data_IF_009915285925
#
_entry.id   IF_009915285925
#
_cell.length_a   1.000
_cell.length_b   1.000
_cell.length_c   1.000
_cell.angle_alpha   90.00
_cell.angle_beta   90.00
_cell.angle_gamma   90.00
#
_symmetry.space_group_name_H-M   'P 1'
#
loop_
_entity.id
_entity.type
_entity.pdbx_description
1 polymer ?
#
# COMPACT_ATOMS: atom_id res chain seq x y z
N UNK A 1 2.16 36.30 -21.74
CA UNK A 1 0.69 35.76 -21.61
C UNK A 1 0.80 34.75 -22.34
N UNK A 2 -0.25 33.69 -21.78
CA UNK A 2 -0.18 32.54 -22.18
C UNK A 2 -2.00 32.06 -22.31
N UNK A 3 -2.18 31.30 -23.48
CA UNK A 3 -3.39 31.30 -24.34
C UNK A 3 -3.72 30.30 -24.38
N UNK A 4 -5.25 29.72 -23.77
CA UNK A 4 -5.41 28.47 -23.60
C UNK A 4 -5.84 27.95 -25.46
N UNK A 5 -5.20 26.70 -25.92
CA UNK A 5 -5.28 26.55 -26.99
C UNK A 5 -7.10 25.67 -27.75
N UNK A 6 -8.13 25.69 -26.08
CA UNK A 6 -9.40 25.12 -26.78
C UNK A 6 -10.15 26.26 -26.49
N UNK A 7 -10.20 26.91 -25.44
CA UNK A 7 -10.93 28.55 -25.35
C UNK A 7 -10.71 29.75 -26.22
N UNK A 8 -9.23 29.60 -26.49
CA UNK A 8 -9.22 31.13 -26.99
C UNK A 8 -8.74 32.21 -26.17
N UNK A 9 -9.01 31.68 -24.78
CA UNK A 9 -9.09 33.09 -23.42
C UNK A 9 -7.46 33.46 -23.32
N UNK A 10 -7.35 34.33 -23.29
CA UNK A 10 -5.89 35.24 -23.41
C UNK A 10 -6.37 35.52 -21.79
N UNK A 11 -5.37 34.90 -21.18
CA UNK A 11 -4.90 35.68 -19.88
C UNK A 11 -3.95 36.50 -19.60
N UNK A 12 -3.92 38.08 -19.24
CA UNK A 12 -2.84 38.88 -19.49
C UNK A 12 -2.02 38.31 -18.35
N UNK A 13 -1.57 37.32 -18.32
CA UNK A 13 -0.03 37.39 -16.44
C UNK A 13 1.26 38.03 -17.26
N UNK A 14 0.76 39.65 -16.62
CA UNK A 14 2.21 40.42 -16.67
C UNK A 14 3.20 39.49 -15.37
N UNK A 15 4.15 38.99 -16.12
CA UNK A 15 5.32 38.09 -16.16
C UNK A 15 5.31 36.48 -15.86
N UNK A 16 4.36 36.00 -17.61
CA UNK A 16 3.98 34.25 -17.18
C UNK A 16 5.48 34.08 -18.12
N UNK A 17 6.37 33.23 -17.14
CA UNK A 17 7.65 32.57 -17.61
C UNK A 17 7.20 30.94 -18.26
N UNK A 18 7.95 30.46 -18.75
CA UNK A 18 7.94 28.91 -18.91
C UNK A 18 7.68 28.37 -17.84
N UNK A 19 6.90 27.35 -17.71
CA UNK A 19 6.33 26.51 -16.52
C UNK A 19 5.31 27.24 -15.50
N UNK A 20 4.72 28.12 -15.83
CA UNK A 20 3.59 28.80 -15.02
C UNK A 20 2.78 28.33 -15.20
N UNK A 21 1.65 27.73 -14.27
CA UNK A 21 0.60 26.32 -13.84
C UNK A 21 -0.67 27.82 -14.92
N UNK A 22 -1.45 26.63 -15.55
CA UNK A 22 -1.95 26.75 -17.02
C UNK A 22 -3.18 26.22 -16.35
N UNK A 23 -4.44 26.22 -16.82
CA UNK A 23 -5.51 24.75 -17.26
C UNK A 23 -6.03 24.68 -18.54
N UNK A 24 -6.10 22.89 -18.34
CA UNK A 24 -6.46 22.66 -19.81
C UNK A 24 -7.77 21.51 -18.98
N UNK A 25 -8.82 21.81 -18.99
CA UNK A 25 -9.83 20.63 -18.64
C UNK A 25 -8.89 19.35 -19.78
N UNK A 26 -9.53 17.89 -18.45
CA UNK A 26 -9.35 17.10 -18.33
C UNK A 26 -7.69 16.25 -18.17
N UNK A 27 -7.17 17.25 -17.83
CA UNK A 27 -5.21 17.13 -17.55
C UNK A 27 -5.67 17.84 -15.85
N UNK A 28 -4.48 16.65 -14.81
CA UNK A 28 -3.95 17.41 -14.03
C UNK A 28 -3.21 18.03 -13.78
N UNK A 29 -2.53 18.43 -14.64
CA UNK A 29 -1.21 19.68 -14.68
C UNK A 29 -0.84 19.67 -16.16
N UNK A 30 -1.15 21.47 -16.08
CA UNK A 30 -0.74 22.00 -17.47
C UNK A 30 -0.06 23.38 -17.22
N UNK A 31 0.78 23.47 -18.00
CA UNK A 31 2.14 24.69 -18.03
C UNK A 31 2.03 25.65 -19.26
N UNK A 32 2.51 26.63 -19.51
CA UNK A 32 2.56 27.92 -20.27
C UNK A 32 4.21 27.30 -21.12
N UNK A 33 4.52 26.96 -21.84
CA UNK A 33 5.61 26.94 -22.64
C UNK A 33 5.16 27.58 -24.16
N UNK A 34 6.23 28.66 -24.30
CA UNK A 34 5.96 29.96 -25.57
C UNK A 34 5.18 30.26 -25.44
N UNK A 35 4.38 30.84 -24.32
CA UNK A 35 3.08 31.54 -24.71
C UNK A 35 1.74 30.30 -24.99
N UNK A 36 1.87 28.87 -24.97
CA UNK A 36 0.99 28.78 -25.26
C UNK A 36 1.01 27.57 -23.53
N UNK A 37 -0.65 27.23 -23.66
CA UNK A 37 -0.65 26.36 -22.48
C UNK A 37 -0.63 24.51 -23.03
N UNK A 38 -0.22 24.10 -22.69
CA UNK A 38 0.43 22.87 -22.79
C UNK A 38 0.27 22.29 -21.55
N UNK A 39 -0.20 20.49 -21.96
CA UNK A 39 -0.69 19.72 -20.62
C UNK A 39 0.73 18.71 -20.80
N UNK A 40 0.77 18.20 -18.83
CA UNK A 40 1.83 17.82 -19.09
C UNK A 40 1.28 16.23 -18.00
N UNK A 41 2.01 15.33 -18.53
CA UNK A 41 1.80 14.05 -18.49
C UNK A 41 2.03 13.91 -16.42
N UNK A 42 2.12 12.37 -16.21
CA UNK A 42 2.43 12.41 -14.78
C UNK A 42 3.63 12.09 -14.88
N UNK A 43 4.35 11.78 -16.01
CA UNK A 43 5.92 11.52 -16.18
C UNK A 43 6.50 12.98 -16.04
N UNK A 44 6.02 13.68 -15.84
CA UNK A 44 6.30 15.49 -15.91
C UNK A 44 6.82 15.46 -17.66
N UNK A 45 6.14 14.81 -18.46
CA UNK A 45 7.09 15.60 -19.89
C UNK A 45 5.73 16.34 -20.32
N UNK A 46 5.69 17.37 -20.93
CA UNK A 46 4.79 17.79 -21.60
C UNK A 46 4.57 17.36 -23.24
N UNK A 47 3.13 17.33 -23.22
CA UNK A 47 2.36 16.88 -24.49
C UNK A 47 2.69 15.10 -24.07
N UNK A 48 3.15 14.77 -22.64
CA UNK A 48 2.59 13.24 -22.43
C UNK A 48 1.60 12.28 -22.25
N UNK A 49 0.94 11.78 -23.15
CA UNK A 49 0.05 11.03 -22.85
C UNK A 49 -0.27 10.16 -21.14
N UNK A 50 1.03 10.04 -20.81
CA UNK A 50 1.17 9.50 -19.42
C UNK A 50 0.40 9.84 -18.43
N UNK A 51 -0.48 8.68 -18.07
CA UNK A 51 -1.66 8.82 -17.08
C UNK A 51 -1.34 7.90 -15.92
N UNK A 52 -1.52 9.05 -14.63
CA UNK A 52 -1.51 8.53 -13.43
C UNK A 52 -3.37 7.32 -13.83
N UNK A 53 -3.20 5.81 -13.56
CA UNK A 53 -3.63 4.73 -13.06
C UNK A 53 -4.87 4.68 -11.92
N UNK A 54 -6.17 4.08 -11.72
CA UNK A 54 -6.92 4.14 -10.63
C UNK A 54 -6.08 3.89 -9.21
N UNK A 55 -5.13 3.28 -9.18
CA UNK A 55 -4.29 3.24 -7.84
C UNK A 55 -3.39 4.39 -7.95
N UNK A 56 -3.28 5.75 -8.08
CA UNK A 56 -2.57 6.60 -8.23
C UNK A 56 -0.91 6.67 -8.98
N UNK A 57 -0.62 5.18 -10.02
CA UNK A 57 0.56 4.65 -10.60
C UNK A 57 0.52 5.64 -12.39
N UNK A 58 1.73 6.96 -11.94
CA UNK A 58 1.86 6.62 -13.43
C UNK A 58 2.42 5.74 -14.45
N UNK A 59 1.66 5.59 -15.91
CA UNK A 59 1.40 4.75 -16.57
C UNK A 59 0.99 3.31 -16.57
N UNK A 60 0.62 2.92 -14.95
CA UNK A 60 0.26 1.86 -14.30
C UNK A 60 -1.19 1.06 -14.99
N UNK A 61 -1.20 0.30 -15.16
CA UNK A 61 -2.34 -0.63 -15.49
C UNK A 61 -3.48 -0.80 -14.32
N UNK A 62 -3.57 -0.57 -13.40
CA UNK A 62 -4.89 -0.68 -12.38
C UNK A 62 -4.48 -1.80 -11.88
N UNK A 63 -3.76 -2.88 -12.15
CA UNK A 63 -3.48 -4.10 -11.38
C UNK A 63 -2.87 -3.85 -10.22
N UNK A 64 -2.11 -2.86 -9.83
CA UNK A 64 -1.21 -3.18 -8.87
C UNK A 64 -2.45 -2.53 -7.35
N UNK A 65 -3.18 -2.61 -7.37
CA UNK A 65 -4.16 -1.62 -6.71
C UNK A 65 -5.00 -2.75 -5.36
N UNK A 66 -5.12 -3.97 -6.47
CA UNK A 66 -5.43 -5.20 -5.82
C UNK A 66 -4.28 -5.97 -4.60
N UNK A 67 -2.78 -5.65 -5.46
CA UNK A 67 -2.28 -6.12 -5.16
C UNK A 67 -1.39 -5.95 -3.70
N UNK A 68 -1.80 -6.10 -2.53
CA UNK A 68 -1.09 -5.67 -1.57
C UNK A 68 -0.12 -6.53 -1.36
N UNK A 69 1.17 -5.59 -1.00
CA UNK A 69 2.23 -6.28 -0.71
C UNK A 69 3.02 -6.64 0.55
N UNK A 70 1.70 -6.50 1.44
CA UNK A 70 1.64 -7.14 3.03
C UNK A 70 0.80 -8.26 3.10
N UNK A 71 0.90 -8.87 3.50
CA UNK A 71 -0.41 -10.03 3.68
C UNK A 71 -0.01 -11.10 4.86
N UNK A 72 -0.68 -11.31 5.26
CA UNK A 72 -0.22 -11.93 6.69
C UNK A 72 -0.22 -13.57 6.44
N UNK A 73 0.98 -14.42 6.48
CA UNK A 73 1.28 -15.19 6.25
C UNK A 73 1.81 -16.15 7.54
N UNK A 74 0.98 -17.59 7.31
CA UNK A 74 0.64 -18.78 8.51
C UNK A 74 2.38 -19.09 8.59
N UNK A 75 3.10 -18.76 9.68
CA UNK A 75 4.64 -19.43 9.52
C UNK A 75 5.24 -20.69 9.94
N UNK A 76 4.12 -21.46 10.05
CA UNK A 76 4.22 -22.85 10.03
C UNK A 76 4.72 -23.38 11.65
N UNK A 77 4.66 -22.08 12.43
CA UNK A 77 4.79 -22.01 13.89
C UNK A 77 4.17 -22.46 14.87
N UNK A 78 4.20 -22.63 15.76
CA UNK A 78 2.91 -22.82 16.82
C UNK A 78 3.36 -21.89 18.07
N UNK A 79 2.49 -21.24 19.08
CA UNK A 79 2.42 -20.69 20.63
C UNK A 79 3.25 -21.40 21.21
N UNK A 80 4.33 -21.80 22.17
CA UNK A 80 4.03 -22.16 23.31
C UNK A 80 2.73 -22.65 23.66
N UNK A 81 2.70 -23.66 24.54
CA UNK A 81 1.41 -23.96 25.36
C UNK A 81 1.12 -23.04 26.42
N UNK A 82 -0.57 -22.91 26.37
CA UNK A 82 -1.32 -22.31 27.32
C UNK A 82 -1.05 -22.43 28.31
N UNK A 83 -1.01 -23.73 28.89
CA UNK A 83 -0.47 -24.38 30.08
C UNK A 83 1.20 -25.48 30.12
N UNK A 84 1.92 -25.33 31.38
CA UNK A 84 3.00 -25.86 31.34
C UNK A 84 2.93 -27.13 31.92
N UNK A 85 1.82 -27.50 32.25
CA UNK A 85 1.72 -28.68 32.92
C UNK A 85 -0.17 -29.27 32.71
N UNK A 86 -0.39 -30.72 32.64
CA UNK A 86 -1.79 -31.01 32.97
C UNK A 86 -2.07 -31.87 31.55
N UNK A 87 -3.38 -32.39 31.67
CA UNK A 87 -3.78 -32.73 30.55
C UNK A 87 -4.30 -31.79 29.28
N UNK A 88 -4.73 -31.03 29.29
CA UNK A 88 -5.58 -29.89 28.73
C UNK A 88 -4.59 -28.73 28.47
N UNK A 89 -3.73 -28.75 27.93
CA UNK A 89 -2.78 -27.41 27.39
C UNK A 89 -2.75 -27.81 25.45
N UNK A 90 -2.88 -26.39 24.65
CA UNK A 90 -3.18 -26.31 23.51
C UNK A 90 -1.98 -25.51 23.01
N UNK A 91 -2.03 -25.63 21.82
CA UNK A 91 -1.33 -24.24 21.11
C UNK A 91 -1.71 -23.70 19.81
N UNK A 92 -1.64 -22.75 19.16
CA UNK A 92 -2.12 -22.19 18.07
C UNK A 92 -0.84 -21.87 16.87
N UNK A 93 -1.44 -21.80 15.83
CA UNK A 93 -0.53 -21.46 14.82
C UNK A 93 -0.08 -19.82 14.90
N UNK A 94 0.77 -19.56 14.46
CA UNK A 94 1.44 -18.03 14.64
C UNK A 94 1.28 -17.67 12.63
N UNK A 95 1.01 -16.58 13.05
CA UNK A 95 0.85 -15.87 11.85
C UNK A 95 1.71 -14.36 11.66
N UNK A 96 2.17 -14.09 10.63
CA UNK A 96 2.82 -12.37 11.19
C UNK A 96 2.36 -12.21 9.63
N UNK A 97 2.62 -10.84 9.82
CA UNK A 97 2.53 -9.46 9.24
C UNK A 97 3.72 -9.76 7.90
N UNK A 98 3.89 -10.31 6.75
CA UNK A 98 4.96 -10.19 5.62
C UNK A 98 5.01 -9.17 4.51
N UNK A 99 6.11 -8.72 4.43
CA UNK A 99 6.03 -8.07 2.83
C UNK A 99 6.51 -9.32 1.85
N UNK A 100 5.14 -9.99 1.35
CA UNK A 100 5.32 -10.62 -0.36
C UNK A 100 6.01 -10.69 -1.18
N UNK A 101 6.83 -9.82 -1.45
CA UNK A 101 7.72 -9.79 -2.56
C UNK A 101 9.12 -9.90 -2.43
N UNK A 102 9.72 -9.79 -0.35
CA UNK A 102 11.02 -9.78 -0.14
C UNK A 102 11.00 -10.60 1.14
N UNK A 103 9.40 -11.43 1.46
CA UNK A 103 9.89 -12.22 2.58
C UNK A 103 10.05 -11.56 3.86
N UNK A 104 10.03 -9.84 3.89
CA UNK A 104 10.63 -9.59 5.11
C UNK A 104 9.33 -9.52 6.21
N UNK A 105 8.96 -9.62 7.09
CA UNK A 105 7.96 -9.72 8.35
C UNK A 105 8.28 -8.14 8.85
N UNK A 106 6.91 -7.61 8.90
CA UNK A 106 7.25 -6.04 9.07
C UNK A 106 5.76 -5.84 10.21
N UNK A 107 5.82 -4.39 10.70
CA UNK A 107 4.32 -4.48 11.75
C UNK A 107 3.29 -4.78 11.03
N UNK A 108 2.60 -5.66 12.55
CA UNK A 108 1.03 -5.91 11.73
C UNK A 108 0.17 -4.83 11.41
N UNK A 109 0.14 -4.03 11.72
CA UNK A 109 -0.62 -2.61 11.49
C UNK A 109 -0.22 -2.19 9.73
N UNK A 110 0.28 -3.00 8.92
CA UNK A 110 0.70 -2.88 7.86
C UNK A 110 -0.85 -3.90 7.23
N UNK A 111 -0.90 -5.26 7.84
CA UNK A 111 -1.43 -5.88 7.63
C UNK A 111 -2.95 -5.40 8.07
N UNK A 112 -3.65 -4.48 8.99
CA UNK A 112 -4.69 -4.46 9.93
C UNK A 112 -5.98 -4.64 9.08
N UNK A 113 -5.88 -4.25 8.17
CA UNK A 113 -7.87 -4.48 7.28
C UNK A 113 -7.21 -5.48 6.33
N UNK A 114 -6.18 -6.44 6.18
CA UNK A 114 -6.37 -7.84 5.82
C UNK A 114 -6.93 -8.75 6.68
N UNK A 115 -7.47 -9.61 5.88
CA UNK A 115 -7.83 -11.00 5.97
C UNK A 115 -7.00 -12.01 7.14
N UNK A 116 -6.93 -12.13 8.52
CA UNK A 116 -5.90 -13.16 8.99
C UNK A 116 -6.18 -14.17 8.96
N UNK A 117 -5.09 -15.38 8.69
CA UNK A 117 -5.49 -16.77 8.59
C UNK A 117 -6.02 -17.37 9.88
N UNK A 118 -7.20 -18.20 10.10
CA UNK A 118 -7.64 -18.76 11.00
C UNK A 118 -6.97 -19.70 11.69
N UNK A 119 -6.24 -19.44 12.97
CA UNK A 119 -5.57 -20.16 13.81
C UNK A 119 -5.35 -21.60 13.65
N UNK A 120 -4.67 -22.52 13.64
CA UNK A 120 -4.60 -24.01 13.43
C UNK A 120 -4.61 -24.15 15.17
N UNK A 121 -5.34 -24.75 15.70
CA UNK A 121 -5.44 -25.68 17.27
C UNK A 121 -4.38 -26.97 17.29
N UNK A 122 -3.75 -27.03 17.74
CA UNK A 122 -3.36 -28.37 18.10
C UNK A 122 -3.01 -28.61 19.76
N UNK A 123 -3.55 -29.77 20.54
CA UNK A 123 -3.14 -30.43 21.12
C UNK A 123 -1.52 -30.71 21.83
N UNK A 124 -1.26 -29.65 23.16
CA UNK A 124 -0.07 -29.99 23.49
C UNK A 124 0.67 -31.54 24.25
N UNK A 125 1.49 -31.58 24.70
CA UNK A 125 1.89 -32.66 25.20
C UNK A 125 1.58 -33.22 27.01
N UNK A 126 0.99 -33.88 27.35
CA UNK A 126 0.81 -34.00 29.04
C UNK A 126 1.86 -33.95 29.79
N UNK A 127 1.77 -33.50 30.28
CA UNK A 127 2.99 -33.13 31.40
C UNK A 127 2.50 -33.22 32.94
N UNK A 128 2.79 -34.38 33.51
CA UNK A 128 2.27 -34.48 34.83
C UNK A 128 2.66 -33.33 35.68
N UNK A 129 1.50 -32.54 36.21
CA UNK A 129 2.01 -31.04 37.08
C UNK A 129 2.78 -31.76 38.65
N UNK A 130 3.88 -30.80 38.82
CA UNK A 130 4.15 -31.21 40.36
C UNK A 130 3.14 -30.88 41.23
N UNK A 131 2.61 -32.02 41.92
CA UNK A 131 1.94 -31.86 43.05
C UNK A 131 2.24 -30.58 43.94
N UNK A 132 1.82 -29.83 44.48
CA UNK A 132 1.99 -29.07 45.79
C UNK A 132 2.43 -29.56 46.85
N UNK A 133 3.76 -30.36 47.37
CA UNK A 133 4.22 -30.61 48.43
C UNK A 133 4.62 -29.49 49.00
N UNK A 134 3.99 -28.46 49.96
CA UNK A 134 4.37 -27.96 50.58
C UNK A 134 3.89 -28.36 52.36
N UNK A 135 5.04 -28.58 53.13
CA UNK A 135 5.29 -29.06 54.06
C UNK A 135 4.10 -28.80 55.25
#
# INVERSE_FOLDING_TARGET
>A
MCRSLKSGEEKELEKMTDGTACFIEGYNKSICVNGICQHVGCDGIVQSNARYDPCGICGGTGESCGRTIFQWMDTKQFSPCDATCGPNAYRVSVSVCQNVRNERVVPERLCADQPRPRPVVEKCPHIICPSQSFE
#
